data_IF_755595185086
#
_entry.id   IF_755595185086
#
_cell.length_a   1.000
_cell.length_b   1.000
_cell.length_c   1.000
_cell.angle_alpha   90.00
_cell.angle_beta   90.00
_cell.angle_gamma   90.00
#
_symmetry.space_group_name_H-M   'P 1'
#
loop_
_entity.id
_entity.type
_entity.pdbx_description
1 polymer ?
#
# COMPACT_ATOMS: atom_id res chain seq x y z
N UNK A 1 52.03 33.33 6.83
CA UNK A 1 50.68 34.17 5.89
C UNK A 1 50.12 32.96 4.67
N UNK A 2 51.56 32.16 4.04
CA UNK A 2 51.44 31.65 3.05
C UNK A 2 50.19 30.30 3.44
N UNK A 3 50.69 29.79 4.46
CA UNK A 3 50.28 28.45 4.94
C UNK A 3 48.89 28.71 5.87
N UNK A 4 48.66 30.25 5.86
CA UNK A 4 47.25 30.36 7.01
C UNK A 4 45.85 31.19 5.41
N UNK A 5 46.13 30.66 4.52
CA UNK A 5 45.47 30.90 3.31
C UNK A 5 45.11 29.28 2.91
N UNK A 6 46.03 28.46 2.89
CA UNK A 6 45.58 27.20 2.32
C UNK A 6 44.73 26.17 3.79
N UNK A 7 44.47 26.58 4.61
CA UNK A 7 43.56 25.65 5.91
C UNK A 7 42.44 26.04 5.61
N UNK A 8 42.20 27.34 5.38
CA UNK A 8 40.48 28.11 5.23
C UNK A 8 40.14 27.40 3.80
N UNK A 9 40.42 27.11 2.73
CA UNK A 9 40.04 26.19 1.17
C UNK A 9 39.92 24.98 1.33
N UNK A 10 40.45 24.10 2.72
CA UNK A 10 39.90 23.18 2.87
C UNK A 10 38.19 22.67 3.83
N UNK A 11 37.94 23.62 4.35
CA UNK A 11 36.87 23.45 5.62
C UNK A 11 35.57 23.53 4.51
N UNK A 12 35.49 24.17 2.94
CA UNK A 12 33.98 24.14 2.42
C UNK A 12 33.49 22.60 1.90
N UNK A 13 34.17 21.75 1.75
CA UNK A 13 33.51 20.41 1.14
C UNK A 13 32.50 19.36 1.93
N UNK A 14 31.94 19.81 3.55
CA UNK A 14 31.14 18.92 4.35
C UNK A 14 29.75 19.57 3.89
N UNK A 15 29.07 20.04 3.37
CA UNK A 15 27.38 20.31 3.71
C UNK A 15 26.77 18.58 3.33
N UNK A 16 26.35 17.99 3.96
CA UNK A 16 25.49 17.06 4.06
C UNK A 16 23.84 17.42 3.28
N UNK A 17 24.44 17.02 2.22
CA UNK A 17 23.07 17.13 1.15
C UNK A 17 21.59 16.24 2.41
N UNK A 18 21.07 17.20 2.83
CA UNK A 18 19.74 16.94 3.52
C UNK A 18 18.63 16.11 2.32
N UNK A 19 18.80 15.07 2.10
CA UNK A 19 17.96 14.74 1.21
C UNK A 19 16.62 14.91 1.87
N UNK A 20 15.83 15.92 1.39
CA UNK A 20 14.58 15.93 2.07
C UNK A 20 13.95 14.40 1.67
N UNK A 21 13.61 13.96 2.96
CA UNK A 21 12.28 12.86 2.32
C UNK A 21 11.70 13.16 2.33
N UNK A 22 10.69 13.28 1.13
CA UNK A 22 9.72 13.48 0.37
C UNK A 22 8.61 12.86 0.61
N UNK A 23 7.91 12.10 1.95
CA UNK A 23 7.42 11.39 2.15
C UNK A 23 6.04 11.95 2.20
N UNK A 24 6.19 11.17 1.00
CA UNK A 24 4.47 10.99 0.55
C UNK A 24 3.76 10.49 0.96
N UNK A 25 2.89 11.78 2.03
CA UNK A 25 2.10 11.12 3.12
C UNK A 25 0.91 10.10 2.57
N UNK A 26 0.86 8.65 2.61
CA UNK A 26 0.07 8.05 2.53
C UNK A 26 -0.87 8.46 3.52
N UNK A 27 -2.27 8.80 3.01
CA UNK A 27 -3.38 8.66 4.00
C UNK A 27 -4.65 7.85 3.84
N UNK A 28 -5.30 7.73 5.03
CA UNK A 28 -6.47 6.57 4.91
C UNK A 28 -7.57 7.33 5.18
N UNK A 29 -8.95 7.76 4.62
CA UNK A 29 -9.63 8.19 4.49
C UNK A 29 -10.37 7.61 5.60
N UNK A 30 -11.55 8.40 6.39
CA UNK A 30 -12.55 7.65 7.01
C UNK A 30 -13.46 6.73 6.62
N UNK A 31 -13.76 6.58 5.23
CA UNK A 31 -14.35 5.59 4.80
C UNK A 31 -13.74 4.55 4.59
N UNK A 32 -12.39 4.16 4.56
CA UNK A 32 -11.56 3.02 4.09
C UNK A 32 -10.98 2.61 5.56
N UNK A 33 -10.91 4.10 6.80
CA UNK A 33 -11.16 3.41 8.01
C UNK A 33 -12.02 2.26 8.48
N UNK A 34 -13.36 2.61 8.21
CA UNK A 34 -14.73 1.61 9.02
C UNK A 34 -14.33 0.82 8.17
N UNK A 35 -13.73 0.03 6.74
CA UNK A 35 -13.43 -0.94 5.80
C UNK A 35 -12.16 -2.35 6.84
N UNK A 36 -11.54 -1.24 7.52
CA UNK A 36 -10.32 -1.93 8.05
C UNK A 36 -10.42 -2.37 9.21
N UNK A 37 -11.50 -1.68 10.15
CA UNK A 37 -11.39 -2.65 11.50
C UNK A 37 -12.45 -3.67 10.96
N UNK A 38 -11.81 -4.55 11.25
CA UNK A 38 -12.87 -5.72 11.16
C UNK A 38 -13.46 -5.87 12.19
N UNK A 39 -15.28 -6.62 11.66
CA UNK A 39 -16.09 -7.22 12.66
C UNK A 39 -15.21 -7.93 13.70
N UNK A 40 -15.06 -7.94 15.16
CA UNK A 40 -14.88 -8.80 15.47
C UNK A 40 -15.89 -9.89 15.92
N UNK A 41 -16.16 -11.20 15.40
CA UNK A 41 -17.32 -11.83 15.49
C UNK A 41 -17.49 -12.22 16.95
N UNK A 42 -18.94 -12.23 17.27
CA UNK A 42 -19.18 -12.87 19.08
C UNK A 42 -19.10 -14.66 18.74
N UNK A 43 -19.55 -14.97 19.95
CA UNK A 43 -18.54 -16.65 20.24
C UNK A 43 -19.67 -17.33 19.49
N UNK A 44 -21.27 -16.86 19.08
CA UNK A 44 -22.20 -17.45 18.79
C UNK A 44 -22.01 -17.79 17.18
N UNK A 45 -20.98 -16.99 16.52
CA UNK A 45 -21.20 -17.21 14.89
C UNK A 45 -19.84 -18.12 14.36
N UNK A 46 -19.45 -18.73 15.77
CA UNK A 46 -18.35 -19.74 15.17
C UNK A 46 -19.39 -20.50 13.68
N UNK A 47 -18.15 -20.90 13.01
CA UNK A 47 -18.64 -21.38 11.33
C UNK A 47 -18.87 -23.00 12.09
N UNK A 48 -19.88 -23.55 11.25
CA UNK A 48 -20.28 -24.87 11.43
C UNK A 48 -20.25 -25.47 10.19
N UNK A 49 -20.14 -26.98 9.67
CA UNK A 49 -20.08 -27.01 8.65
C UNK A 49 -21.28 -27.55 7.75
N UNK A 50 -21.55 -27.23 6.90
CA UNK A 50 -22.76 -28.25 6.18
C UNK A 50 -24.11 -27.67 6.96
N UNK A 51 -24.24 -26.49 7.44
CA UNK A 51 -25.22 -25.86 8.15
C UNK A 51 -25.14 -24.14 7.85
N UNK A 52 -26.24 -23.53 7.72
CA UNK A 52 -26.52 -22.00 7.32
C UNK A 52 -26.95 -21.43 8.97
N UNK A 53 -26.86 -20.31 8.89
CA UNK A 53 -26.84 -19.31 10.66
C UNK A 53 -28.22 -19.54 11.36
N UNK A 54 -29.28 -20.48 10.41
CA UNK A 54 -30.64 -20.49 11.03
C UNK A 54 -30.39 -21.90 11.13
N UNK A 55 -29.43 -22.93 11.45
CA UNK A 55 -29.38 -24.48 11.41
C UNK A 55 -29.88 -25.20 9.99
N UNK A 56 -29.96 -24.68 9.27
CA UNK A 56 -30.56 -25.46 7.62
C UNK A 56 -29.17 -26.21 6.95
N UNK A 57 -29.58 -27.37 6.98
CA UNK A 57 -28.41 -27.85 5.93
C UNK A 57 -28.10 -26.72 4.64
N UNK A 58 -27.19 -26.89 4.55
CA UNK A 58 -26.43 -26.37 3.24
C UNK A 58 -25.40 -27.28 2.35
N UNK A 59 -25.26 -27.37 1.25
CA UNK A 59 -24.78 -27.90 0.16
C UNK A 59 -22.97 -26.82 0.60
N UNK A 60 -22.16 -27.81 0.51
CA UNK A 60 -21.07 -27.10 0.76
C UNK A 60 -20.72 -26.18 -1.19
N UNK A 61 -20.28 -24.84 -0.59
CA UNK A 61 -19.99 -24.88 -2.09
C UNK A 61 -19.23 -25.47 -3.32
N UNK A 62 -19.25 -26.06 -4.39
CA UNK A 62 -18.50 -26.97 -5.18
C UNK A 62 -18.06 -25.02 -5.36
N UNK A 63 -16.91 -24.09 -4.94
CA UNK A 63 -15.57 -23.79 -5.19
C UNK A 63 -15.52 -24.37 -6.85
N UNK A 64 -14.79 -23.17 -7.64
CA UNK A 64 -14.56 -23.53 -9.01
C UNK A 64 -13.55 -24.94 -9.01
N UNK A 65 -13.71 -25.77 -9.24
CA UNK A 65 -12.90 -26.64 -9.80
C UNK A 65 -12.86 -26.64 -11.49
N UNK A 66 -13.37 -26.31 -12.10
CA UNK A 66 -13.44 -25.60 -13.61
C UNK A 66 -11.97 -24.81 -13.65
N UNK A 67 -10.88 -25.25 -14.41
CA UNK A 67 -9.94 -24.76 -14.57
C UNK A 67 -10.34 -23.60 -15.20
N UNK A 68 -9.40 -22.04 -14.38
CA UNK A 68 -9.46 -20.82 -14.73
C UNK A 68 -8.74 -20.60 -15.65
N UNK A 69 -9.75 -21.00 -16.86
CA UNK A 69 -9.21 -21.62 -18.21
C UNK A 69 -7.78 -20.48 -18.41
N UNK A 70 -6.47 -21.19 -18.66
CA UNK A 70 -5.52 -20.94 -18.85
C UNK A 70 -4.37 -19.87 -18.76
N UNK A 71 -5.36 -19.12 -17.71
CA UNK A 71 -4.84 -17.53 -17.02
C UNK A 71 -3.76 -18.05 -16.57
N UNK A 72 -2.16 -17.84 -16.98
CA UNK A 72 -1.50 -17.86 -15.82
C UNK A 72 -1.36 -16.88 -15.05
N UNK A 73 -1.29 -16.64 -13.65
CA UNK A 73 -0.94 -16.02 -13.06
C UNK A 73 0.51 -15.04 -12.95
N UNK A 74 0.82 -14.20 -13.03
CA UNK A 74 2.19 -13.40 -12.62
C UNK A 74 2.48 -13.67 -11.80
N UNK A 75 4.21 -13.65 -11.11
CA UNK A 75 4.60 -14.05 -10.28
C UNK A 75 4.62 -12.42 -9.40
N UNK A 76 4.37 -11.44 -9.73
CA UNK A 76 4.54 -10.07 -8.91
C UNK A 76 3.09 -9.12 -9.66
N UNK A 77 2.61 -8.73 -9.49
CA UNK A 77 1.78 -7.30 -9.61
C UNK A 77 2.79 -6.34 -9.31
N UNK A 78 2.58 -5.31 -9.80
CA UNK A 78 2.89 -4.19 -9.44
C UNK A 78 2.15 -2.77 -10.08
N UNK A 79 2.12 -1.95 -8.68
CA UNK A 79 0.55 -0.93 -9.03
C UNK A 79 1.73 0.32 -8.82
N UNK A 80 1.48 1.28 -9.94
CA UNK A 80 2.30 2.57 -9.89
C UNK A 80 1.27 3.43 -9.45
N UNK A 81 1.77 4.44 -8.49
CA UNK A 81 1.17 5.57 -7.79
C UNK A 81 1.46 6.78 -8.85
N UNK A 82 1.29 7.63 -9.44
CA UNK A 82 1.74 8.78 -9.98
C UNK A 82 0.59 9.80 -9.50
N UNK A 83 1.26 10.88 -10.05
CA UNK A 83 0.15 12.35 -10.11
C UNK A 83 -0.15 12.57 -11.63
N UNK A 84 -1.46 12.62 -11.72
CA UNK A 84 -1.58 13.49 -13.30
C UNK A 84 -1.35 14.88 -13.15
N UNK A 85 0.40 15.16 -13.85
CA UNK A 85 0.78 16.59 -14.27
C UNK A 85 -0.25 17.06 -14.83
N UNK A 86 -0.68 16.50 -16.28
CA UNK A 86 -1.54 17.31 -17.51
C UNK A 86 -2.75 17.56 -16.98
N UNK A 87 -3.44 16.99 -16.48
CA UNK A 87 -4.62 17.65 -15.85
C UNK A 87 -4.16 18.62 -14.94
N UNK A 88 -3.54 18.50 -13.97
CA UNK A 88 -2.69 19.53 -12.85
C UNK A 88 -2.99 20.96 -13.79
N UNK A 89 -2.20 21.05 -14.48
CA UNK A 89 -1.61 22.19 -15.25
C UNK A 89 -2.43 22.43 -16.73
N UNK A 90 -3.14 22.16 -16.77
CA UNK A 90 -4.23 22.13 -17.79
C UNK A 90 -4.06 22.38 -19.36
N UNK A 91 -3.04 21.10 -19.23
CA UNK A 91 -2.09 20.60 -20.64
C UNK A 91 -3.70 20.11 -21.53
N UNK A 92 -3.77 20.90 -22.65
CA UNK A 92 -4.59 20.34 -23.78
C UNK A 92 -3.55 18.71 -24.31
N UNK A 93 -4.87 17.76 -24.71
CA UNK A 93 -4.35 16.29 -25.01
C UNK A 93 -4.02 15.60 -23.61
N UNK A 94 -4.42 15.92 -22.94
CA UNK A 94 -4.03 15.08 -21.62
C UNK A 94 -4.75 13.77 -21.43
N UNK A 95 -5.26 12.94 -22.59
CA UNK A 95 -5.45 11.87 -22.25
C UNK A 95 -4.62 10.61 -23.74
N UNK A 96 -3.66 11.58 -24.23
CA UNK A 96 -2.84 11.20 -24.84
C UNK A 96 -1.15 10.85 -25.04
N UNK A 97 -1.31 12.18 -24.01
CA UNK A 97 0.30 12.54 -23.14
C UNK A 97 0.01 11.95 -21.70
N UNK A 98 0.11 10.92 -20.90
CA UNK A 98 0.33 10.63 -19.63
C UNK A 98 1.56 11.20 -18.96
N UNK A 99 1.50 12.84 -18.84
CA UNK A 99 2.87 12.99 -18.18
C UNK A 99 2.76 12.97 -16.32
N UNK A 100 2.11 11.21 -16.18
CA UNK A 100 2.00 10.54 -14.82
C UNK A 100 3.57 10.49 -14.40
N UNK A 101 3.95 11.24 -13.30
CA UNK A 101 4.95 10.72 -12.62
C UNK A 101 4.82 9.73 -11.43
N UNK A 102 6.00 8.73 -11.11
CA UNK A 102 5.50 8.05 -10.18
C UNK A 102 5.90 8.10 -9.47
N UNK A 103 5.28 8.28 -8.10
CA UNK A 103 5.90 8.51 -6.80
C UNK A 103 6.34 6.99 -5.91
N UNK A 104 5.24 5.92 -6.27
CA UNK A 104 6.47 4.87 -5.66
C UNK A 104 5.46 3.66 -6.03
N UNK A 105 6.17 2.64 -6.22
CA UNK A 105 5.86 1.01 -6.71
C UNK A 105 5.56 0.63 -5.17
N UNK A 106 4.23 -0.33 -5.84
CA UNK A 106 3.45 -1.12 -4.62
C UNK A 106 3.51 -2.70 -5.32
N UNK A 107 4.36 -3.56 -4.67
CA UNK A 107 4.58 -4.52 -5.44
C UNK A 107 3.84 -5.68 -4.59
N UNK A 108 2.64 -6.93 -5.34
CA UNK A 108 2.42 -7.68 -4.44
C UNK A 108 3.25 -8.70 -5.05
N UNK A 109 4.08 -9.62 -4.35
CA UNK A 109 4.17 -10.81 -4.69
C UNK A 109 3.66 -12.15 -4.35
N UNK A 110 3.35 -13.15 -5.47
CA UNK A 110 2.66 -14.25 -5.40
C UNK A 110 3.09 -15.25 -4.52
N UNK A 111 4.47 -15.35 -4.83
CA UNK A 111 5.49 -16.66 -4.79
C UNK A 111 5.49 -16.76 -2.40
N UNK A 112 5.52 -15.55 -2.20
CA UNK A 112 5.72 -14.37 -1.21
C UNK A 112 4.99 -14.58 -0.21
N UNK A 113 3.64 -14.15 -0.64
CA UNK A 113 2.40 -13.80 0.16
C UNK A 113 2.39 -12.49 0.58
N UNK A 114 2.70 -11.77 -0.19
CA UNK A 114 3.06 -10.23 0.70
C UNK A 114 3.24 -9.05 0.06
N UNK A 115 3.01 -7.71 0.37
CA UNK A 115 3.03 -6.64 -0.30
C UNK A 115 4.76 -5.92 -0.17
N UNK A 116 5.12 -5.51 -0.63
CA UNK A 116 6.15 -4.40 -0.38
C UNK A 116 5.96 -2.67 -1.06
N UNK A 117 6.19 -1.84 -0.32
CA UNK A 117 6.41 -0.62 -0.72
C UNK A 117 7.42 0.17 -0.61
N UNK A 118 8.02 0.77 -2.12
CA UNK A 118 9.15 1.32 -2.32
C UNK A 118 10.34 0.35 -2.11
N UNK A 119 10.21 -0.94 -1.82
CA UNK A 119 10.53 -2.61 -1.74
C UNK A 119 10.94 -2.98 -0.58
N UNK A 120 10.39 -1.99 0.63
CA UNK A 120 10.22 -2.53 1.80
C UNK A 120 8.72 -3.48 2.26
N UNK A 121 8.99 -4.70 2.32
CA UNK A 121 7.70 -5.83 3.41
C UNK A 121 6.71 -5.11 4.20
N UNK A 122 5.64 -4.74 3.90
CA UNK A 122 4.88 -4.68 4.40
C UNK A 122 4.31 -5.95 5.51
N UNK A 123 4.03 -5.71 6.54
CA UNK A 123 4.29 -7.01 7.57
C UNK A 123 2.91 -6.61 8.18
N UNK A 124 2.57 -7.91 9.06
CA UNK A 124 1.46 -7.90 9.69
C UNK A 124 1.15 -7.08 10.72
N UNK A 125 2.37 -6.59 11.43
CA UNK A 125 2.45 -5.48 12.64
C UNK A 125 1.86 -4.19 11.73
N UNK A 126 2.77 -3.68 10.65
CA UNK A 126 2.34 -2.66 9.98
C UNK A 126 0.72 -2.62 9.92
N UNK A 127 0.46 -3.37 9.40
CA UNK A 127 -1.70 -3.88 9.13
C UNK A 127 -2.09 -3.71 10.79
N UNK A 128 -1.63 -4.29 11.83
CA UNK A 128 -2.21 -4.05 12.88
C UNK A 128 -2.18 -2.80 13.28
N UNK A 129 -0.71 -2.03 13.19
CA UNK A 129 -0.80 -0.69 13.45
C UNK A 129 -1.74 0.27 12.63
N UNK A 130 -1.61 0.20 11.42
CA UNK A 130 -3.06 1.09 10.82
C UNK A 130 -4.38 0.51 11.57
N UNK A 131 -4.90 -0.70 11.96
CA UNK A 131 -5.92 -0.96 12.25
C UNK A 131 -6.66 -0.34 13.69
N UNK A 132 -5.68 -0.65 14.52
CA UNK A 132 -5.45 0.29 15.60
C UNK A 132 -5.61 1.94 15.69
N UNK A 133 -5.17 2.42 15.04
CA UNK A 133 -5.15 3.69 14.40
C UNK A 133 -6.82 4.15 14.05
N UNK A 134 -7.46 3.39 13.19
CA UNK A 134 -8.67 3.24 12.48
C UNK A 134 -9.59 2.96 13.63
N UNK A 135 -9.16 2.27 14.58
CA UNK A 135 -9.99 1.69 15.57
C UNK A 135 -10.08 3.28 17.03
N UNK A 136 -8.89 4.10 17.21
CA UNK A 136 -9.14 4.87 17.62
C UNK A 136 -9.41 6.10 16.99
N UNK A 137 -9.79 6.35 15.76
CA UNK A 137 -10.65 7.48 14.93
C UNK A 137 -12.12 7.30 15.14
N UNK A 138 -12.21 5.93 14.89
CA UNK A 138 -13.82 5.57 15.29
C UNK A 138 -14.12 5.54 15.87
N UNK A 139 -14.07 5.26 17.37
CA UNK A 139 -14.67 5.42 19.01
C UNK A 139 -14.67 6.56 19.86
N UNK A 140 -13.86 7.55 18.89
CA UNK A 140 -14.21 8.98 19.33
C UNK A 140 -15.40 9.34 19.38
#
# INVERSE_FOLDING_TARGET
MKYLVMILSALMLSAPALAQDATSKASVSLKDCKRLVKHKPRADVAYKAGVDVRGKPVVAAHGPGADAGAFKLPDKITIDFGLDLAGKYGISGAGEHTATTSLFPVVYDLGMGGLTVNGKRLTSDDSRAIEKACETILNK
#
